data_IF_380028441210
#
_entry.id   IF_380028441210
#
_cell.length_a   1.000
_cell.length_b   1.000
_cell.length_c   1.000
_cell.angle_alpha   90.00
_cell.angle_beta   90.00
_cell.angle_gamma   90.00
#
_symmetry.space_group_name_H-M   'P 1'
#
loop_
_entity.id
_entity.type
_entity.pdbx_description
1 polymer ?
#
# COMPACT_ATOMS: atom_id res chain seq x y z
N UNK A 1 2.77 -5.42 -6.01
CA UNK A 1 2.26 -3.82 -5.66
C UNK A 1 2.00 -2.72 -6.62
N UNK A 2 1.04 -2.24 -6.79
CA UNK A 2 1.21 -0.83 -7.45
C UNK A 2 1.42 0.46 -6.67
N UNK A 3 2.20 1.50 -6.96
CA UNK A 3 2.16 2.94 -5.82
C UNK A 3 2.01 4.05 -6.65
N UNK A 4 1.11 4.99 -6.09
CA UNK A 4 0.80 6.27 -6.63
C UNK A 4 1.29 7.38 -5.58
N UNK A 5 1.73 8.26 -6.06
CA UNK A 5 1.73 9.80 -5.15
C UNK A 5 0.83 9.73 -4.15
N UNK A 6 1.00 10.06 -3.57
CA UNK A 6 0.19 11.02 -1.65
C UNK A 6 -0.86 9.44 -1.43
N UNK A 7 -0.09 8.16 -1.49
CA UNK A 7 -0.36 8.00 -0.71
C UNK A 7 -1.87 6.06 -1.46
N UNK A 8 -1.66 6.43 -2.90
CA UNK A 8 -2.35 5.05 -3.11
C UNK A 8 -1.62 3.67 -3.47
N UNK A 9 -2.31 3.16 -3.24
CA UNK A 9 -1.70 1.72 -3.14
C UNK A 9 -2.79 0.65 -4.03
N UNK A 10 -2.48 -0.04 -4.93
CA UNK A 10 -3.25 -1.63 -5.01
C UNK A 10 -2.04 -2.64 -4.68
N UNK A 11 -2.51 -3.04 -4.20
CA UNK A 11 -1.97 -4.69 -3.31
C UNK A 11 -2.31 -5.77 -3.78
N UNK A 12 -2.05 -6.84 -4.26
CA UNK A 12 -2.33 -8.10 -4.60
C UNK A 12 -1.74 -9.24 -4.18
N UNK A 13 -1.79 -10.08 -3.41
CA UNK A 13 -1.40 -11.04 -2.87
C UNK A 13 -2.37 -12.63 -3.85
N UNK A 14 -1.69 -12.94 -4.58
CA UNK A 14 -2.59 -14.37 -5.07
C UNK A 14 -2.62 -15.53 -3.89
N UNK A 15 -1.71 -16.17 -3.17
CA UNK A 15 -0.89 -17.00 -2.06
C UNK A 15 -1.96 -16.76 -1.15
N UNK A 16 -2.01 -15.31 -0.73
CA UNK A 16 -3.14 -15.07 0.42
C UNK A 16 -4.69 -14.61 -0.32
N UNK A 17 -4.68 -14.79 -1.14
CA UNK A 17 -6.16 -14.31 -2.40
C UNK A 17 -6.64 -13.05 -1.25
N UNK A 18 -5.62 -12.08 -1.46
CA UNK A 18 -6.07 -10.60 -0.59
C UNK A 18 -6.20 -9.65 -2.26
N UNK A 19 -7.06 -8.99 -2.23
CA UNK A 19 -6.60 -7.18 -2.83
C UNK A 19 -6.98 -6.20 -2.04
N UNK A 20 -5.69 -5.49 -1.60
CA UNK A 20 -5.86 -4.45 -1.31
C UNK A 20 -5.59 -3.10 -1.81
N UNK A 21 -7.30 -2.43 -1.92
CA UNK A 21 -7.30 -0.83 -2.58
C UNK A 21 -6.72 -0.06 -1.56
N UNK A 22 -6.10 0.48 -1.87
CA UNK A 22 -6.00 1.68 -0.41
C UNK A 22 -6.13 3.80 -1.69
N UNK A 23 -6.76 3.94 -1.57
CA UNK A 23 -7.19 5.89 -1.66
C UNK A 23 -6.91 6.75 -0.17
N UNK A 24 -5.71 7.70 -1.01
CA UNK A 24 -5.48 8.14 0.42
C UNK A 24 -5.04 9.72 -0.42
N UNK A 25 -4.43 10.81 0.65
CA UNK A 25 -4.67 12.20 0.05
C UNK A 25 -3.36 12.47 1.47
N UNK A 26 -2.15 11.38 1.30
CA UNK A 26 -1.27 11.89 1.99
C UNK A 26 -0.19 13.08 1.58
N UNK A 27 0.04 14.52 2.60
CA UNK A 27 0.49 15.77 2.73
C UNK A 27 1.95 15.70 1.73
N UNK A 28 2.64 14.56 1.61
CA UNK A 28 3.97 14.43 1.13
C UNK A 28 3.89 13.61 -0.42
N UNK A 29 4.17 13.78 -1.63
CA UNK A 29 3.83 12.89 -2.75
C UNK A 29 5.01 11.63 -2.79
N UNK A 30 5.93 11.76 -2.24
CA UNK A 30 6.99 10.89 -2.31
C UNK A 30 6.45 9.75 -1.41
N UNK A 31 6.56 8.17 -2.32
CA UNK A 31 6.14 7.29 -1.18
C UNK A 31 6.93 6.66 -0.23
N UNK A 32 8.30 7.13 -0.14
CA UNK A 32 8.90 7.28 0.89
C UNK A 32 8.58 7.41 2.29
N UNK A 33 7.57 9.27 1.93
CA UNK A 33 7.16 9.11 3.47
C UNK A 33 6.46 8.33 4.11
N UNK A 34 5.63 7.49 3.45
CA UNK A 34 4.80 6.53 3.75
C UNK A 34 4.66 5.08 3.93
N UNK A 35 5.91 4.43 2.92
CA UNK A 35 6.24 2.81 2.65
C UNK A 35 6.60 2.17 3.83
N UNK A 36 7.65 2.76 4.52
CA UNK A 36 7.57 2.06 5.98
C UNK A 36 6.66 1.78 6.74
N UNK A 37 5.26 2.10 6.76
CA UNK A 37 4.05 2.57 7.27
C UNK A 37 3.24 1.33 6.87
N UNK A 38 2.62 1.71 5.53
CA UNK A 38 1.76 1.09 4.21
C UNK A 38 2.30 -0.44 4.29
N UNK A 39 3.73 -0.64 3.42
CA UNK A 39 3.98 -1.88 3.46
C UNK A 39 3.96 -2.92 4.25
N UNK A 40 4.84 -2.85 5.49
CA UNK A 40 4.45 -3.17 6.82
C UNK A 40 3.02 -4.13 7.06
N UNK A 41 1.96 -2.72 6.77
CA UNK A 41 0.59 -2.82 7.19
C UNK A 41 -0.02 -3.92 6.22
N UNK A 42 0.24 -3.67 5.00
CA UNK A 42 -0.39 -4.77 4.06
C UNK A 42 -0.06 -5.84 4.32
N UNK A 43 1.50 -6.24 4.00
CA UNK A 43 1.88 -7.56 3.89
C UNK A 43 1.11 -8.22 5.79
N UNK A 44 1.13 -7.52 6.45
CA UNK A 44 0.23 -7.72 7.76
C UNK A 44 -1.32 -8.72 7.55
N UNK A 45 -1.83 -7.75 6.29
CA UNK A 45 -2.97 -8.08 6.21
C UNK A 45 -3.02 -9.25 5.44
N UNK A 46 -1.94 -9.67 4.48
CA UNK A 46 -1.70 -11.02 3.94
C UNK A 46 -1.24 -12.14 4.33
N UNK A 47 -0.83 -11.84 5.59
CA UNK A 47 -0.46 -13.46 6.17
C UNK A 47 -1.41 -14.02 6.62
#
# INVERSE_FOLDING_TARGET
MARGVYGQALYVDPKAEVVIARFASHPAAANVANDATSLPAHDAVAK
#
